data_IF_887989845048
#
_entry.id   IF_887989845048
#
_cell.length_a   1.000
_cell.length_b   1.000
_cell.length_c   1.000
_cell.angle_alpha   90.00
_cell.angle_beta   90.00
_cell.angle_gamma   90.00
#
_symmetry.space_group_name_H-M   'P 1'
#
loop_
_entity.id
_entity.type
_entity.pdbx_description
1 polymer ?
#
# COMPACT_ATOMS: atom_id res chain seq x y z
N UNK A 1 -23.86 -10.17 40.72
CA UNK A 1 -23.13 -9.63 41.48
C UNK A 1 -22.38 -8.50 40.58
N UNK A 2 -22.78 -6.71 41.05
CA UNK A 2 -22.32 -5.99 40.28
C UNK A 2 -20.72 -5.73 40.78
N UNK A 3 -19.59 -5.66 39.84
CA UNK A 3 -17.97 -5.78 40.03
C UNK A 3 -17.82 -4.66 40.57
N UNK A 4 -17.48 -4.37 41.62
CA UNK A 4 -16.77 -3.07 42.04
C UNK A 4 -16.12 -2.17 41.62
N UNK A 5 -15.50 -2.31 40.02
CA UNK A 5 -14.67 -1.80 39.75
C UNK A 5 -15.45 -0.27 38.89
N UNK A 6 -16.99 -1.13 38.34
CA UNK A 6 -17.78 0.21 37.76
C UNK A 6 -18.04 1.82 38.21
N UNK A 7 -17.65 1.50 40.20
CA UNK A 7 -18.12 2.69 40.68
C UNK A 7 -16.77 3.73 40.52
N UNK A 8 -15.39 3.18 39.59
CA UNK A 8 -14.62 3.84 39.82
C UNK A 8 -13.72 4.97 38.45
N UNK A 9 -15.39 5.20 37.24
CA UNK A 9 -14.78 6.20 36.55
C UNK A 9 -15.63 6.58 36.05
N UNK A 10 -14.75 8.27 36.41
CA UNK A 10 -15.27 9.61 36.42
C UNK A 10 -15.98 9.68 34.93
N UNK A 11 -17.21 10.35 35.45
CA UNK A 11 -18.01 10.85 34.11
C UNK A 11 -17.54 12.11 33.48
N UNK A 12 -16.94 11.69 32.90
CA UNK A 12 -16.61 13.39 31.96
C UNK A 12 -17.69 14.71 31.80
N UNK A 13 -17.47 15.96 31.83
CA UNK A 13 -18.68 16.73 31.59
C UNK A 13 -19.40 16.07 30.42
N UNK A 14 -20.48 16.41 30.13
CA UNK A 14 -21.32 15.85 28.88
C UNK A 14 -20.62 16.51 27.49
N UNK A 15 -20.64 15.30 26.39
CA UNK A 15 -20.06 15.92 25.51
C UNK A 15 -20.57 17.01 24.57
N UNK A 16 -20.27 18.00 24.27
CA UNK A 16 -20.67 19.24 23.74
C UNK A 16 -19.63 20.02 22.71
N UNK A 17 -19.78 21.12 22.05
CA UNK A 17 -19.23 21.51 20.86
C UNK A 17 -17.79 22.11 21.68
N UNK A 18 -17.66 22.70 23.07
CA UNK A 18 -16.64 23.35 22.98
C UNK A 18 -15.67 22.11 24.07
N UNK A 19 -16.14 20.65 24.48
CA UNK A 19 -15.60 19.69 24.65
C UNK A 19 -14.32 18.75 23.50
N UNK A 20 -14.53 19.20 22.53
CA UNK A 20 -14.03 18.79 21.52
C UNK A 20 -12.91 18.87 21.40
N UNK A 21 -12.93 20.66 21.76
CA UNK A 21 -11.22 21.32 21.77
C UNK A 21 -10.56 21.71 23.03
N UNK A 22 -11.60 21.27 23.99
CA UNK A 22 -11.34 21.92 25.44
C UNK A 22 -10.64 20.08 26.22
N UNK A 23 -11.11 19.22 25.87
CA UNK A 23 -11.17 17.86 26.49
C UNK A 23 -9.84 17.31 26.24
N UNK A 24 -8.86 17.31 27.12
CA UNK A 24 -7.30 16.76 26.94
C UNK A 24 -6.97 15.94 27.94
N UNK A 25 -6.74 14.65 27.71
CA UNK A 25 -5.72 13.96 28.76
C UNK A 25 -4.76 13.21 28.68
N UNK A 26 -3.43 14.39 28.78
CA UNK A 26 -2.50 14.40 28.41
C UNK A 26 -1.38 12.53 29.18
N UNK A 27 -0.84 12.29 28.42
CA UNK A 27 0.01 11.22 28.80
C UNK A 27 1.70 11.53 28.61
N UNK A 28 2.34 11.92 29.67
CA UNK A 28 3.60 12.13 29.40
C UNK A 28 4.48 11.20 29.10
N UNK A 29 4.52 9.88 29.12
CA UNK A 29 4.57 8.61 28.70
C UNK A 29 4.87 8.58 26.85
N UNK A 30 3.59 8.85 26.74
CA UNK A 30 3.39 8.72 25.19
C UNK A 30 3.62 9.56 24.68
N UNK A 31 3.59 11.15 25.17
CA UNK A 31 4.27 11.77 24.63
C UNK A 31 6.16 11.80 24.60
N UNK A 32 6.27 11.49 25.76
CA UNK A 32 7.84 11.42 25.57
C UNK A 32 8.29 10.28 24.21
N UNK A 33 7.65 9.28 24.07
CA UNK A 33 7.81 8.13 22.89
C UNK A 33 8.22 8.90 21.92
N UNK A 34 6.48 9.48 21.57
CA UNK A 34 6.69 10.03 20.18
C UNK A 34 7.53 11.04 20.07
N UNK A 35 8.18 11.75 21.29
CA UNK A 35 9.06 12.94 21.01
C UNK A 35 10.75 12.46 20.66
N UNK A 36 10.80 11.33 21.09
CA UNK A 36 12.37 10.48 20.78
C UNK A 36 12.36 10.42 19.99
N UNK A 37 10.86 9.33 19.03
CA UNK A 37 11.21 9.66 17.29
C UNK A 37 10.82 10.41 16.83
N UNK A 38 10.28 11.54 17.09
CA UNK A 38 10.29 12.82 16.30
C UNK A 38 11.73 13.42 16.08
N UNK A 39 12.46 13.35 17.11
CA UNK A 39 13.84 14.13 17.24
C UNK A 39 15.06 12.71 16.69
N UNK A 40 14.61 11.73 16.84
CA UNK A 40 15.13 10.25 16.09
C UNK A 40 15.70 10.77 14.43
N UNK A 41 13.77 10.67 14.09
CA UNK A 41 13.37 11.13 12.88
C UNK A 41 14.46 12.61 11.95
N UNK A 42 13.88 13.34 12.42
CA UNK A 42 14.57 14.92 12.39
C UNK A 42 16.17 14.72 12.55
N UNK A 43 16.89 14.23 13.42
CA UNK A 43 18.59 14.20 13.57
C UNK A 43 18.93 13.48 12.19
N UNK A 44 18.50 12.01 11.75
CA UNK A 44 18.63 11.30 10.55
C UNK A 44 18.24 12.38 9.34
N UNK A 45 17.61 13.63 9.66
CA UNK A 45 17.37 14.45 7.98
C UNK A 45 18.07 15.06 8.31
N UNK A 46 19.14 15.85 9.39
CA UNK A 46 20.22 16.03 9.61
C UNK A 46 20.90 15.77 8.60
N UNK A 47 21.10 14.68 9.12
CA UNK A 47 22.30 13.64 8.82
C UNK A 47 22.47 13.49 7.69
N UNK A 48 21.71 13.28 6.59
CA UNK A 48 21.32 12.47 5.34
C UNK A 48 21.95 13.72 4.32
N UNK A 49 21.39 15.62 5.22
CA UNK A 49 21.85 16.78 4.49
C UNK A 49 23.10 16.90 4.43
N UNK A 50 23.57 16.83 5.73
CA UNK A 50 25.09 16.84 5.97
C UNK A 50 26.19 16.55 5.21
N UNK A 51 25.68 15.24 4.88
CA UNK A 51 26.20 13.79 4.32
C UNK A 51 26.04 14.53 2.22
N UNK A 52 25.54 15.61 2.32
CA UNK A 52 25.56 15.57 0.65
C UNK A 52 24.39 15.11 0.35
N UNK A 53 23.31 14.52 1.20
CA UNK A 53 21.85 13.76 0.52
C UNK A 53 20.71 14.33 0.31
N UNK A 54 19.96 14.64 -0.53
CA UNK A 54 18.54 15.13 -0.66
C UNK A 54 18.27 14.03 0.09
N UNK A 55 16.98 15.38 1.15
CA UNK A 55 15.76 14.59 1.88
C UNK A 55 14.66 15.55 1.71
N UNK A 56 13.37 15.06 0.83
CA UNK A 56 12.35 16.26 0.86
C UNK A 56 11.60 16.37 1.88
N UNK A 57 11.54 17.72 2.14
CA UNK A 57 11.06 18.54 3.40
C UNK A 57 9.81 17.83 3.37
N UNK A 58 8.64 17.41 2.71
CA UNK A 58 7.13 16.77 2.70
C UNK A 58 7.16 15.12 3.72
N UNK A 59 8.17 14.53 3.25
CA UNK A 59 8.29 13.12 4.03
C UNK A 59 8.25 13.62 5.71
N UNK A 60 9.23 14.67 5.70
CA UNK A 60 9.30 15.11 7.54
C UNK A 60 7.84 15.23 7.61
N UNK A 61 7.18 16.35 6.84
CA UNK A 61 6.03 16.71 7.51
C UNK A 61 5.02 15.85 7.69
N UNK A 62 5.01 14.86 6.85
CA UNK A 62 3.89 13.78 6.83
C UNK A 62 4.08 13.35 7.87
N UNK A 63 5.50 12.45 7.75
CA UNK A 63 6.18 11.54 9.24
C UNK A 63 5.74 12.12 10.45
N UNK A 64 5.87 13.85 10.54
CA UNK A 64 5.75 14.50 12.13
C UNK A 64 4.13 14.45 12.43
N UNK A 65 3.52 14.77 11.28
CA UNK A 65 1.72 14.69 11.07
C UNK A 65 1.34 13.50 11.71
N UNK A 66 1.76 12.50 11.24
CA UNK A 66 1.21 11.13 11.55
C UNK A 66 1.95 10.78 13.04
N UNK A 67 2.99 11.07 13.98
CA UNK A 67 2.79 11.65 14.86
C UNK A 67 1.98 12.53 15.81
N UNK A 68 1.61 13.73 15.41
CA UNK A 68 1.20 14.77 15.71
C UNK A 68 -0.78 13.86 15.80
N UNK A 69 -1.08 12.98 14.72
CA UNK A 69 -2.17 12.85 14.86
C UNK A 69 -2.36 11.60 15.61
N UNK A 70 -1.23 10.49 15.71
CA UNK A 70 -0.99 9.63 17.15
C UNK A 70 -1.40 10.62 18.37
N UNK A 71 -0.68 11.64 18.78
CA UNK A 71 -0.83 12.27 19.72
C UNK A 71 -2.50 13.01 20.30
N UNK A 72 -2.58 13.49 19.06
CA UNK A 72 -3.91 13.68 19.15
C UNK A 72 -5.03 12.77 19.46
N UNK A 73 -5.04 11.83 18.63
CA UNK A 73 -5.97 10.50 19.00
C UNK A 73 -5.94 9.80 20.09
N UNK A 74 -5.03 9.67 21.11
CA UNK A 74 -4.55 9.17 22.13
C UNK A 74 -4.80 10.39 23.17
N UNK A 75 -4.48 11.84 23.06
CA UNK A 75 -4.50 12.41 24.18
C UNK A 75 -5.99 13.65 24.29
N UNK A 76 -6.27 13.66 23.12
CA UNK A 76 -7.84 14.98 22.75
C UNK A 76 -9.04 14.60 23.42
N UNK A 77 -10.30 14.81 22.92
CA UNK A 77 -11.66 14.52 23.51
C UNK A 77 -11.54 12.56 23.40
N UNK A 78 -11.03 12.44 22.03
CA UNK A 78 -11.17 10.88 21.65
C UNK A 78 -10.52 9.92 23.11
N UNK A 79 -9.65 10.53 23.55
CA UNK A 79 -9.56 9.89 25.19
C UNK A 79 -9.55 10.10 26.06
N UNK A 80 -10.70 10.52 26.23
CA UNK A 80 -11.27 11.56 27.41
C UNK A 80 -12.74 10.66 27.38
N UNK A 81 -13.54 10.29 26.39
CA UNK A 81 -14.54 9.96 25.66
C UNK A 81 -14.50 8.13 25.66
N UNK A 82 -13.59 7.88 25.47
CA UNK A 82 -13.34 6.38 24.87
C UNK A 82 -14.08 5.56 26.11
N UNK A 83 -13.83 5.70 27.60
CA UNK A 83 -14.40 4.66 28.13
C UNK A 83 -15.75 5.00 28.57
N UNK A 84 -16.47 6.14 28.04
CA UNK A 84 -17.56 6.39 27.98
C UNK A 84 -18.66 6.05 26.81
N UNK A 85 -18.38 6.32 25.81
CA UNK A 85 -19.05 6.53 24.65
C UNK A 85 -18.15 5.16 23.76
N UNK A 86 -19.08 4.48 22.78
CA UNK A 86 -18.60 3.61 21.77
C UNK A 86 -17.99 4.66 20.63
N UNK A 87 -18.52 5.90 20.31
CA UNK A 87 -18.12 6.08 18.58
C UNK A 87 -16.50 7.16 18.85
N UNK A 88 -16.65 7.90 20.35
CA UNK A 88 -15.17 8.06 20.03
C UNK A 88 -13.79 7.02 20.42
N UNK A 89 -14.40 6.08 20.65
CA UNK A 89 -13.63 5.18 20.87
C UNK A 89 -13.28 4.28 19.49
N UNK A 90 -14.26 4.39 18.68
CA UNK A 90 -14.53 3.98 17.38
C UNK A 90 -13.73 4.43 16.42
N UNK A 91 -13.60 5.71 16.68
CA UNK A 91 -12.91 6.75 15.74
C UNK A 91 -11.43 6.76 16.09
N UNK A 92 -10.74 6.76 17.42
CA UNK A 92 -9.65 6.57 17.85
C UNK A 92 -9.11 5.11 17.21
N UNK A 93 -10.34 4.22 17.45
CA UNK A 93 -9.55 2.33 16.89
C UNK A 93 -8.65 2.50 15.23
N UNK A 94 -9.91 3.66 14.39
CA UNK A 94 -9.58 3.46 13.14
C UNK A 94 -8.32 4.75 12.69
N UNK A 95 -8.49 5.50 13.35
CA UNK A 95 -7.33 6.52 12.83
C UNK A 95 -6.42 6.34 13.40
N UNK A 96 -6.09 5.53 14.51
CA UNK A 96 -4.93 4.78 15.32
C UNK A 96 -4.60 3.41 13.78
N UNK A 97 -5.27 2.63 13.32
CA UNK A 97 -5.31 1.78 12.02
C UNK A 97 -5.00 1.80 11.17
N UNK A 98 -5.69 3.09 10.47
CA UNK A 98 -5.67 3.88 8.99
C UNK A 98 -4.57 4.95 8.92
N UNK A 99 -4.95 5.85 9.47
CA UNK A 99 -4.90 7.45 9.01
C UNK A 99 -3.41 7.66 9.81
N UNK A 100 -3.38 7.54 11.23
CA UNK A 100 -1.82 7.65 11.63
C UNK A 100 -0.94 6.95 10.89
N UNK A 101 -0.56 5.67 10.61
CA UNK A 101 0.47 4.54 10.11
C UNK A 101 0.19 4.98 8.76
N UNK A 102 -0.86 5.52 7.64
CA UNK A 102 -0.35 6.13 6.19
C UNK A 102 0.38 7.67 6.52
N UNK A 103 -0.10 8.65 7.08
CA UNK A 103 0.83 9.62 7.56
C UNK A 103 2.66 9.12 7.67
N UNK A 104 2.98 7.98 8.65
CA UNK A 104 3.52 7.58 9.16
C UNK A 104 4.99 6.65 7.96
N UNK A 105 3.84 6.17 7.54
CA UNK A 105 4.75 4.97 6.15
C UNK A 105 4.90 6.22 4.63
N UNK A 106 4.18 7.27 4.31
CA UNK A 106 4.79 8.43 3.56
C UNK A 106 5.79 9.11 3.71
N UNK A 107 6.13 8.80 5.15
CA UNK A 107 7.37 9.56 5.99
C UNK A 107 8.96 8.57 5.41
N UNK A 108 8.25 7.12 4.55
CA UNK A 108 9.80 6.52 4.03
C UNK A 108 10.35 6.34 5.35
N UNK A 109 10.18 6.24 7.06
CA UNK A 109 11.09 5.96 8.15
C UNK A 109 12.16 4.51 8.02
N UNK A 110 11.90 3.68 7.16
CA UNK A 110 12.91 2.62 6.60
C UNK A 110 13.93 3.21 6.30
N UNK A 111 13.50 3.83 5.13
CA UNK A 111 14.58 4.69 4.03
C UNK A 111 15.48 5.29 5.09
N UNK A 112 15.23 5.95 6.34
CA UNK A 112 15.59 7.00 6.69
C UNK A 112 16.72 6.22 7.99
N UNK A 113 15.46 5.60 8.40
CA UNK A 113 16.69 4.59 9.08
C UNK A 113 17.84 4.42 8.55
N UNK A 114 17.84 3.72 7.45
CA UNK A 114 19.11 3.14 6.64
C UNK A 114 20.28 4.17 6.02
N UNK A 115 19.65 5.48 5.54
CA UNK A 115 20.43 6.60 5.21
C UNK A 115 20.59 7.53 6.17
N UNK A 116 19.80 8.29 7.08
CA UNK A 116 20.02 9.21 8.38
C UNK A 116 20.69 8.31 9.40
N UNK A 117 20.27 7.40 9.75
CA UNK A 117 20.75 6.64 10.96
C UNK A 117 21.78 5.92 11.33
N UNK A 118 22.31 5.49 11.93
CA UNK A 118 23.70 4.77 12.59
C UNK A 118 23.82 3.67 11.67
N UNK A 119 25.17 3.32 11.40
CA UNK A 119 25.55 2.09 10.46
C UNK A 119 25.03 0.73 10.90
N UNK A 120 24.70 0.56 12.01
CA UNK A 120 24.66 -0.58 12.76
C UNK A 120 23.31 -0.92 12.53
N UNK A 121 22.30 0.27 12.61
CA UNK A 121 20.35 0.26 12.62
C UNK A 121 20.82 0.11 11.17
N UNK A 122 21.37 0.56 10.21
CA UNK A 122 21.37 0.68 8.61
C UNK A 122 21.55 -1.10 8.65
N UNK A 123 22.48 -1.54 8.78
CA UNK A 123 22.66 -3.16 8.75
C UNK A 123 21.82 -3.84 9.33
N UNK A 124 21.60 -3.56 9.91
CA UNK A 124 20.16 -4.47 10.96
C UNK A 124 18.89 -4.11 10.19
N UNK A 125 18.42 -3.24 9.89
CA UNK A 125 17.01 -3.04 8.82
C UNK A 125 17.68 -4.10 7.31
N UNK A 126 18.32 -3.75 6.67
CA UNK A 126 18.33 -4.44 5.44
C UNK A 126 18.81 -5.83 6.07
N UNK A 127 19.38 -6.49 6.97
CA UNK A 127 19.70 -7.98 7.35
C UNK A 127 18.05 -8.48 7.64
N UNK A 128 17.17 -8.12 8.40
CA UNK A 128 15.75 -8.02 8.65
C UNK A 128 14.90 -7.86 7.00
N UNK A 129 15.08 -7.50 6.47
CA UNK A 129 14.74 -7.28 5.01
C UNK A 129 14.97 -8.51 3.93
N UNK A 130 16.07 -8.70 4.37
CA UNK A 130 16.80 -10.29 3.38
C UNK A 130 16.48 -11.69 4.03
N UNK A 131 15.63 -11.58 5.13
CA UNK A 131 15.04 -12.73 6.07
C UNK A 131 13.92 -13.57 5.05
N UNK A 132 14.01 -14.53 5.01
CA UNK A 132 12.86 -15.12 4.69
C UNK A 132 11.10 -15.15 5.27
N UNK A 133 11.64 -14.94 6.93
CA UNK A 133 10.44 -14.72 7.61
C UNK A 133 10.21 -13.10 7.41
N UNK A 134 10.72 -12.22 7.03
CA UNK A 134 10.15 -11.05 6.40
C UNK A 134 9.43 -11.07 5.25
N UNK A 135 9.63 -11.83 4.10
CA UNK A 135 9.31 -11.71 2.90
C UNK A 135 8.14 -12.70 3.30
N UNK A 136 8.20 -13.65 4.33
CA UNK A 136 6.52 -14.48 4.83
C UNK A 136 5.48 -13.65 5.45
N UNK A 137 5.91 -12.13 6.51
CA UNK A 137 5.10 -11.75 7.06
C UNK A 137 5.25 -10.39 6.33
N UNK A 138 5.68 -9.79 5.39
CA UNK A 138 5.42 -8.77 4.30
C UNK A 138 4.34 -9.28 3.07
N UNK A 139 3.88 -10.55 3.02
CA UNK A 139 3.09 -11.06 2.24
C UNK A 139 2.03 -10.19 1.69
N UNK A 140 1.08 -9.92 0.81
CA UNK A 140 0.69 -9.26 0.94
C UNK A 140 -1.00 -9.44 1.09
N UNK A 141 -1.17 -10.78 1.34
CA UNK A 141 -2.60 -11.37 1.62
C UNK A 141 -2.30 -11.61 3.23
N UNK A 142 -0.88 -11.86 3.80
CA UNK A 142 -0.99 -11.96 5.56
C UNK A 142 -1.31 -10.68 5.88
N UNK A 143 -0.50 -9.80 5.48
CA UNK A 143 -0.83 -8.39 5.89
C UNK A 143 -2.06 -8.02 6.05
N UNK A 144 -2.82 -8.21 4.61
CA UNK A 144 -4.21 -7.81 4.71
C UNK A 144 -5.27 -8.09 5.54
N UNK A 145 -4.66 -10.10 5.57
CA UNK A 145 -5.75 -10.50 6.38
C UNK A 145 -5.46 -10.16 7.63
N UNK A 146 -4.55 -9.71 8.33
CA UNK A 146 -3.94 -9.39 9.52
C UNK A 146 -4.32 -8.17 10.13
N UNK A 147 -4.36 -7.18 8.73
CA UNK A 147 -4.98 -6.22 9.32
C UNK A 147 -6.53 -6.19 9.28
N UNK A 148 -7.26 -6.86 8.44
CA UNK A 148 -8.80 -6.87 8.32
C UNK A 148 -8.75 -7.73 9.62
N UNK A 149 -8.46 -8.45 9.89
CA UNK A 149 -9.31 -9.23 10.97
C UNK A 149 -8.89 -8.81 12.34
N UNK A 150 -8.03 -7.61 12.65
CA UNK A 150 -7.70 -7.14 13.56
C UNK A 150 -8.91 -6.35 14.18
N UNK A 151 -9.50 -5.28 13.48
CA UNK A 151 -10.74 -4.64 14.00
C UNK A 151 -11.43 -5.47 14.64
N UNK A 152 -12.26 -6.69 13.87
CA UNK A 152 -13.51 -7.92 14.33
C UNK A 152 -12.77 -8.41 15.28
N UNK A 153 -11.28 -8.49 15.77
CA UNK A 153 -10.71 -9.47 16.55
C UNK A 153 -10.75 -8.47 18.08
N UNK A 154 -10.58 -6.88 17.84
CA UNK A 154 -10.50 -5.77 18.83
C UNK A 154 -12.59 -5.55 19.63
N UNK A 155 -13.20 -5.67 17.82
CA UNK A 155 -14.82 -5.41 18.39
C UNK A 155 -15.34 -6.58 19.73
N UNK A 156 -15.10 -8.00 18.88
CA UNK A 156 -15.87 -9.17 19.04
C UNK A 156 -14.98 -9.89 20.10
N UNK A 157 -14.03 -9.59 20.56
CA UNK A 157 -13.33 -10.26 22.09
C UNK A 157 -13.06 -9.49 23.15
N UNK A 158 -12.86 -10.53 24.26
CA UNK A 158 -12.44 -9.77 25.46
C UNK A 158 -11.83 -8.32 25.61
N UNK A 159 -10.45 -8.93 24.76
CA UNK A 159 -9.80 -7.38 24.31
C UNK A 159 -10.06 -6.49 24.28
N UNK A 160 -11.19 -6.24 23.61
CA UNK A 160 -11.91 -4.78 23.86
C UNK A 160 -12.52 -4.16 24.93
N UNK A 161 -12.60 -5.22 26.25
CA UNK A 161 -12.80 -4.61 27.81
C UNK A 161 -11.79 -4.83 28.34
N UNK A 162 -10.63 -5.74 28.34
CA UNK A 162 -9.64 -5.48 28.91
C UNK A 162 -9.12 -3.94 29.09
N UNK A 163 -8.53 -3.33 27.45
CA UNK A 163 -8.91 -2.17 27.31
C UNK A 163 -9.53 -0.70 27.79
N UNK A 164 -10.70 -1.44 28.13
CA UNK A 164 -11.67 -0.22 28.91
C UNK A 164 -11.17 -0.41 30.22
N UNK A 165 -11.14 -1.16 30.96
CA UNK A 165 -10.43 -1.43 32.29
C UNK A 165 -8.87 -1.37 32.91
N UNK A 166 -7.96 -1.55 31.78
CA UNK A 166 -6.71 -1.46 31.99
C UNK A 166 -6.12 -0.06 30.75
N UNK A 167 -5.30 0.64 31.59
CA UNK A 167 -4.80 2.16 30.88
C UNK A 167 -3.45 1.07 29.86
N UNK A 168 -2.98 0.15 30.43
CA UNK A 168 -1.76 -0.64 29.86
C UNK A 168 -2.31 -1.01 28.59
N UNK A 169 -3.16 -1.80 28.79
CA UNK A 169 -3.59 -2.66 27.79
C UNK A 169 -4.29 -1.44 26.42
N UNK A 170 -4.91 -0.82 27.03
CA UNK A 170 -5.51 0.28 25.63
C UNK A 170 -4.31 1.18 25.08
N UNK A 171 -2.62 1.46 25.96
CA UNK A 171 -1.95 1.84 25.34
C UNK A 171 -1.25 0.84 24.46
N UNK A 172 -1.12 -0.59 24.84
CA UNK A 172 -0.25 -1.90 23.94
C UNK A 172 -1.46 -1.84 22.78
N UNK A 173 -2.52 -1.55 22.88
CA UNK A 173 -3.29 -1.78 21.55
C UNK A 173 -3.32 -0.29 20.83
N UNK A 174 -3.02 0.79 21.34
CA UNK A 174 -2.68 2.13 20.51
C UNK A 174 -1.68 1.57 19.55
N UNK A 175 -0.89 1.22 20.39
CA UNK A 175 0.68 1.21 19.34
C UNK A 175 0.48 -0.48 18.36
N UNK A 176 -0.11 -0.95 18.35
CA UNK A 176 -0.25 -2.77 18.06
C UNK A 176 -1.03 -2.02 16.84
N UNK A 177 -2.17 -1.28 17.01
CA UNK A 177 -3.15 -1.04 15.78
C UNK A 177 -1.94 -0.08 15.30
N UNK A 178 -1.53 0.92 15.34
CA UNK A 178 -0.42 1.77 14.38
C UNK A 178 0.54 1.31 14.01
N UNK A 179 1.04 0.05 14.75
CA UNK A 179 2.31 -0.53 13.71
C UNK A 179 1.92 -1.68 12.95
N UNK A 180 0.24 -2.17 13.33
CA UNK A 180 -0.07 -3.01 12.04
C UNK A 180 -0.68 -2.51 10.95
N UNK A 181 -1.46 -1.03 11.18
CA UNK A 181 -1.65 -0.44 9.75
C UNK A 181 -0.10 0.02 9.31
N UNK A 182 1.41 0.75 10.01
CA UNK A 182 2.29 0.52 9.61
C UNK A 182 2.70 -0.24 8.60
N UNK A 183 2.38 -1.98 8.74
CA UNK A 183 3.07 -2.93 7.96
C UNK A 183 2.22 -3.15 6.92
N UNK A 184 1.02 -2.80 7.06
CA UNK A 184 0.04 -2.79 5.94
C UNK A 184 0.25 -1.52 4.86
N UNK A 185 0.66 -0.08 5.03
CA UNK A 185 0.90 0.98 3.97
C UNK A 185 2.50 0.53 3.59
N UNK A 186 3.38 0.35 4.55
CA UNK A 186 4.45 -0.13 4.23
C UNK A 186 4.59 -0.99 2.82
N UNK A 187 3.82 -1.79 3.04
CA UNK A 187 4.32 -3.34 2.41
C UNK A 187 3.28 -3.03 0.99
N UNK A 188 2.00 -2.33 1.39
CA UNK A 188 0.94 -1.96 0.33
C UNK A 188 1.95 -0.79 -0.79
N UNK A 189 1.80 -0.10 -0.03
CA UNK A 189 2.34 1.42 -0.41
C UNK A 189 4.37 1.32 -1.89
N UNK A 190 4.80 0.42 -0.87
CA UNK A 190 6.12 -0.02 -1.20
C UNK A 190 7.20 1.57 -1.49
N UNK A 191 7.14 2.27 -0.86
CA UNK A 191 7.94 3.84 -0.65
C UNK A 191 9.15 3.31 0.59
N UNK A 192 9.34 2.73 1.17
CA UNK A 192 10.61 2.21 1.66
C UNK A 192 10.83 0.64 0.81
N UNK A 193 12.19 0.09 1.38
CA UNK A 193 12.84 -1.23 0.64
C UNK A 193 11.89 -2.25 1.73
N UNK A 194 11.41 -2.73 0.62
CA UNK A 194 10.53 -4.13 0.97
C UNK A 194 11.13 -5.61 0.82
N UNK A 195 10.69 -7.00 1.21
CA UNK A 195 11.53 -7.90 1.20
C UNK A 195 11.45 -8.59 -0.09
N UNK A 196 10.35 -8.27 -0.67
CA UNK A 196 10.07 -8.97 -1.97
C UNK A 196 8.80 -8.11 -2.46
N UNK A 197 9.33 -7.75 -3.61
CA UNK A 197 7.47 -7.11 -4.64
C UNK A 197 6.75 -8.31 -5.14
N UNK A 198 5.46 -8.57 -5.29
CA UNK A 198 4.70 -8.95 -6.01
C UNK A 198 3.84 -8.08 -6.66
N UNK A 199 2.76 -8.75 -7.99
CA UNK A 199 2.47 -8.25 -8.94
C UNK A 199 1.04 -7.61 -8.45
N UNK A 200 0.92 -6.44 -9.40
CA UNK A 200 -0.25 -5.12 -8.62
C UNK A 200 -1.61 -5.82 -8.63
N UNK A 201 -1.65 -7.10 -9.53
CA UNK A 201 -3.18 -7.46 -9.81
C UNK A 201 -3.97 -8.45 -8.38
N UNK A 202 -2.82 -8.95 -7.76
CA UNK A 202 -2.97 -9.24 -6.28
C UNK A 202 -3.55 -8.58 -5.46
N UNK A 203 -2.80 -7.23 -5.51
CA UNK A 203 -3.36 -6.30 -5.35
C UNK A 203 -4.55 -5.22 -4.62
N UNK A 204 -5.08 -5.02 -6.14
CA UNK A 204 -6.07 -4.69 -6.54
C UNK A 204 -7.25 -5.61 -6.00
N UNK A 205 -7.06 -7.10 -5.91
CA UNK A 205 -8.16 -8.14 -5.51
C UNK A 205 -8.22 -8.09 -4.20
N UNK A 206 -7.52 -7.82 -3.52
CA UNK A 206 -6.98 -7.87 -2.12
C UNK A 206 -8.15 -6.11 -1.73
N UNK A 207 -7.91 -5.12 -2.30
CA UNK A 207 -8.07 -4.26 -1.48
C UNK A 207 -9.77 -4.09 -2.20
N UNK A 208 -10.40 -4.62 -3.22
CA UNK A 208 -11.67 -5.21 -3.26
C UNK A 208 -12.26 -5.85 -2.29
N UNK A 209 -11.56 -7.07 -1.66
CA UNK A 209 -11.69 -7.86 -0.16
C UNK A 209 -12.27 -6.99 0.71
N UNK A 210 -11.21 -6.13 1.03
CA UNK A 210 -11.33 -4.79 2.18
C UNK A 210 -12.34 -4.45 2.19
N UNK A 211 -12.24 -3.83 1.12
CA UNK A 211 -13.91 -2.80 1.07
C UNK A 211 -14.88 -3.72 1.14
N UNK A 212 -15.45 -4.69 0.94
CA UNK A 212 -16.75 -5.36 0.95
C UNK A 212 -16.32 -5.98 2.66
N UNK A 213 -15.13 -6.69 3.28
CA UNK A 213 -14.71 -6.48 4.51
C UNK A 213 -15.21 -5.47 5.54
N UNK A 214 -15.06 -4.50 5.31
CA UNK A 214 -14.66 -3.45 5.84
C UNK A 214 -16.23 -2.49 5.65
N UNK A 215 -17.31 -2.57 4.95
CA UNK A 215 -18.33 -2.59 4.94
C UNK A 215 -19.38 -3.40 5.69
N UNK A 216 -19.03 -4.45 5.48
CA UNK A 216 -19.73 -5.82 6.45
C UNK A 216 -19.52 -5.72 8.11
N UNK A 217 -18.16 -4.65 8.30
CA UNK A 217 -17.81 -4.61 9.57
C UNK A 217 -18.47 -3.19 10.17
N UNK A 218 -18.68 -2.27 9.56
CA UNK A 218 -19.35 -1.18 9.68
C UNK A 218 -20.87 -1.67 9.67
N UNK A 219 -21.54 -2.48 9.12
CA UNK A 219 -23.04 -2.85 9.10
C UNK A 219 -23.31 -3.21 10.60
N UNK A 220 -22.28 -4.45 10.59
CA UNK A 220 -22.48 -5.64 11.83
C UNK A 220 -22.40 -4.39 12.50
N UNK A 221 -21.99 -3.69 13.32
CA UNK A 221 -22.12 -2.73 14.11
C UNK A 221 -23.47 -1.94 13.82
N UNK A 222 -23.36 -1.38 13.09
CA UNK A 222 -24.78 -0.51 13.45
C UNK A 222 -26.02 -1.22 13.21
N UNK A 223 -26.17 -2.41 12.76
CA UNK A 223 -27.67 -3.14 12.38
C UNK A 223 -27.44 -4.55 13.15
N UNK A 224 -26.63 -5.08 13.99
CA UNK A 224 -26.27 -6.16 14.34
C UNK A 224 -27.15 -5.48 15.73
N UNK A 225 -27.62 -6.72 16.60
CA UNK A 225 -28.60 -6.93 17.55
C UNK A 225 -27.27 -6.51 18.86
N UNK A 226 -26.09 -7.15 18.65
CA UNK A 226 -25.11 -7.26 19.57
C UNK A 226 -24.32 -6.00 20.10
N UNK A 227 -24.26 -5.56 21.29
CA UNK A 227 -23.77 -4.38 21.64
C UNK A 227 -22.54 -4.43 22.40
N UNK A 228 -21.66 -4.24 21.67
CA UNK A 228 -20.05 -4.38 22.10
C UNK A 228 -19.77 -3.70 23.42
N UNK A 229 -19.27 -4.29 24.28
CA UNK A 229 -19.40 -4.03 25.57
C UNK A 229 -20.62 -3.79 26.39
N UNK A 230 -21.59 -4.38 26.07
CA UNK A 230 -22.70 -3.64 26.23
C UNK A 230 -22.84 -3.42 27.97
N UNK A 231 -22.15 -4.38 28.66
CA UNK A 231 -22.41 -5.07 30.48
C UNK A 231 -21.59 -3.38 30.55
N UNK A 232 -20.62 -3.11 30.25
CA UNK A 232 -19.97 -1.98 30.59
C UNK A 232 -20.77 -0.50 30.45
N UNK A 233 -20.96 -0.37 28.96
CA UNK A 233 -21.43 1.04 28.59
C UNK A 233 -23.35 1.23 29.59
N UNK A 234 -23.92 0.25 29.84
CA UNK A 234 -25.22 0.08 30.37
C UNK A 234 -24.75 0.18 31.73
N UNK A 235 -23.83 -0.26 32.36
CA UNK A 235 -23.66 0.25 33.58
C UNK A 235 -23.11 1.45 34.20
N UNK A 236 -22.78 1.92 33.18
CA UNK A 236 -22.54 3.69 33.49
C UNK A 236 -23.24 4.41 33.73
N UNK A 237 -24.88 3.89 33.09
CA UNK A 237 -25.76 4.45 33.66
C UNK A 237 -26.04 6.43 33.36
N UNK A 238 -25.36 6.62 32.31
CA UNK A 238 -25.04 8.15 31.86
C UNK A 238 -26.54 9.36 31.83
N UNK A 239 -26.58 9.74 32.44
CA UNK A 239 -27.19 10.86 32.59
C UNK A 239 -27.18 12.03 31.07
N UNK A 240 -27.90 11.57 30.25
CA UNK A 240 -28.70 11.79 28.90
C UNK A 240 -27.43 11.67 27.92
N UNK A 241 -27.32 12.06 26.84
CA UNK A 241 -27.06 12.01 25.13
C UNK A 241 -27.72 10.23 24.72
N UNK A 242 -26.45 10.26 23.60
CA UNK A 242 -26.77 8.85 22.78
C UNK A 242 -26.89 7.76 23.98
N UNK A 243 -28.18 6.85 23.48
CA UNK A 243 -28.11 5.56 24.49
C UNK A 243 -27.11 4.94 23.84
N UNK A 244 -26.75 4.01 24.52
CA UNK A 244 -25.49 2.37 24.00
C UNK A 244 -25.57 2.07 22.71
N UNK A 245 -26.85 1.83 22.17
CA UNK A 245 -27.02 1.11 20.92
C UNK A 245 -26.84 2.48 19.63
N UNK A 246 -27.25 3.68 20.09
CA UNK A 246 -26.93 4.69 19.01
C UNK A 246 -25.55 4.58 18.45
N UNK A 247 -25.04 5.11 19.97
CA UNK A 247 -23.85 5.71 20.18
C UNK A 247 -22.95 4.63 19.04
N UNK A 248 -23.41 2.72 19.67
CA UNK A 248 -22.97 2.28 18.53
C UNK A 248 -23.06 2.26 16.81
N UNK A 249 -24.08 2.75 16.76
CA UNK A 249 -24.26 3.00 15.11
C UNK A 249 -23.76 4.36 14.45
N UNK A 250 -23.23 4.93 15.64
CA UNK A 250 -22.37 6.60 14.96
C UNK A 250 -20.99 5.69 14.79
N UNK A 251 -21.17 5.07 16.16
CA UNK A 251 -19.41 4.60 16.07
C UNK A 251 -18.91 3.46 14.56
N UNK A 252 -19.86 2.51 14.23
CA UNK A 252 -19.95 1.73 13.22
C UNK A 252 -20.02 2.87 11.89
N UNK A 253 -20.99 3.54 12.07
CA UNK A 253 -20.85 4.51 10.97
C UNK A 253 -19.23 5.25 10.67
N UNK A 254 -18.78 5.36 11.56
CA UNK A 254 -17.34 6.61 11.63
C UNK A 254 -16.36 5.23 11.19
N UNK A 255 -16.27 3.98 11.59
CA UNK A 255 -15.40 3.17 11.49
C UNK A 255 -15.45 3.01 9.78
N UNK A 256 -16.68 2.87 9.60
CA UNK A 256 -16.72 2.53 7.68
C UNK A 256 -16.03 3.62 6.93
N UNK A 257 -17.08 5.06 7.35
CA UNK A 257 -16.68 6.60 6.71
C UNK A 257 -14.56 6.71 6.84
N UNK A 258 -14.09 6.33 7.56
CA UNK A 258 -12.82 6.49 7.67
C UNK A 258 -11.83 5.90 7.06
N UNK A 259 -12.75 4.24 6.98
CA UNK A 259 -12.02 3.24 6.45
C UNK A 259 -11.92 3.43 5.15
N UNK A 260 -12.89 4.18 4.26
CA UNK A 260 -13.27 4.13 3.14
C UNK A 260 -12.61 5.66 3.04
N UNK A 261 -12.66 6.66 3.43
CA UNK A 261 -11.81 7.93 3.20
C UNK A 261 -10.01 7.50 3.22
N UNK A 262 -9.82 6.73 3.94
CA UNK A 262 -8.47 6.46 4.55
C UNK A 262 -8.09 5.12 2.85
N UNK A 263 -8.92 4.13 2.27
CA UNK A 263 -8.89 3.86 1.23
C UNK A 263 -9.16 3.94 -0.19
N UNK A 264 -10.08 5.66 -0.65
CA UNK A 264 -10.31 5.70 -1.82
C UNK A 264 -8.92 6.48 -2.29
N UNK A 265 -8.28 7.30 -1.59
CA UNK A 265 -6.34 7.41 -2.35
C UNK A 265 -5.67 6.92 -2.80
N UNK A 266 -5.88 5.38 -1.77
CA UNK A 266 -5.24 4.52 -2.11
C UNK A 266 -5.43 3.69 -3.48
N UNK A 267 -6.41 3.46 -3.25
CA UNK A 267 -7.19 2.86 -4.07
C UNK A 267 -7.11 3.64 -5.80
N UNK A 268 -7.53 4.49 -5.68
CA UNK A 268 -6.71 5.58 -6.93
C UNK A 268 -5.29 5.62 -7.17
N UNK A 269 -4.40 5.53 -6.06
CA UNK A 269 -2.55 5.51 -6.40
C UNK A 269 -2.80 4.08 -7.34
N UNK A 270 -3.39 3.00 -6.73
CA UNK A 270 -3.07 2.16 -7.01
C UNK A 270 -3.23 1.27 -8.45
N UNK A 271 -4.95 2.09 -8.87
CA UNK A 271 -5.03 2.12 -10.66
C UNK A 271 -3.81 3.01 -11.05
N UNK A 272 -3.89 4.42 -11.05
CA UNK A 272 -2.68 4.91 -11.88
C UNK A 272 -1.18 4.14 -12.22
N UNK A 273 -0.93 3.42 -11.16
CA UNK A 273 0.44 2.73 -10.72
C UNK A 273 0.07 1.20 -11.87
N UNK A 274 -0.97 0.82 -12.09
CA UNK A 274 -1.63 -0.21 -12.81
C UNK A 274 -1.57 -0.46 -14.24
N UNK A 275 -1.93 1.03 -14.37
CA UNK A 275 -2.07 2.02 -16.03
C UNK A 275 -0.63 2.29 -16.50
N UNK A 276 0.19 2.94 -15.31
CA UNK A 276 1.39 3.39 -15.84
C UNK A 276 2.19 2.09 -16.33
N UNK A 277 2.02 0.60 -15.58
CA UNK A 277 3.09 -0.49 -15.36
C UNK A 277 2.58 -1.43 -16.96
N UNK A 278 1.20 -1.17 -17.07
CA UNK A 278 0.61 -1.77 -18.23
C UNK A 278 1.41 -0.80 -19.66
N UNK A 279 1.36 0.38 -19.22
CA UNK A 279 2.15 1.17 -20.32
C UNK A 279 3.09 0.69 -20.58
N UNK A 280 3.97 0.77 -19.65
CA UNK A 280 5.40 0.20 -19.75
C UNK A 280 5.82 -0.95 -20.54
N UNK A 281 4.58 -2.15 -20.41
CA UNK A 281 4.31 -3.33 -20.32
C UNK A 281 4.82 -3.99 -21.85
N UNK A 282 3.56 -2.91 -22.06
CA UNK A 282 2.88 -2.52 -23.66
C UNK A 282 4.33 -1.79 -24.42
N UNK A 283 4.76 -1.04 -23.97
CA UNK A 283 5.64 -0.40 -24.70
C UNK A 283 7.45 -1.63 -25.10
N UNK A 284 7.97 -2.08 -23.70
CA UNK A 284 8.80 -3.36 -24.23
C UNK A 284 8.57 -4.50 -25.10
N UNK A 285 6.72 -4.46 -25.47
CA UNK A 285 6.24 -5.56 -25.87
C UNK A 285 6.63 -5.05 -27.49
N UNK A 286 5.78 -4.18 -27.80
CA UNK A 286 6.22 -3.51 -28.70
C UNK A 286 7.76 -3.32 -29.36
N UNK A 287 8.46 -2.68 -28.59
CA UNK A 287 9.74 -2.42 -28.99
C UNK A 287 10.41 -3.80 -29.35
N UNK A 288 9.84 -5.36 -28.50
CA UNK A 288 10.24 -6.37 -28.88
C UNK A 288 9.74 -7.11 -30.24
N UNK A 289 8.31 -6.71 -30.49
CA UNK A 289 8.23 -6.97 -32.04
C UNK A 289 8.70 -5.96 -32.61
N UNK A 290 8.95 -5.06 -32.85
CA UNK A 290 9.97 -3.92 -34.13
C UNK A 290 11.06 -4.52 -33.62
N UNK A 291 11.80 -5.04 -32.82
CA UNK A 291 13.34 -5.60 -33.10
C UNK A 291 13.11 -7.40 -33.94
N UNK A 292 12.11 -7.64 -33.73
CA UNK A 292 11.96 -9.14 -34.04
C UNK A 292 11.05 -9.25 -35.39
N UNK A 293 10.39 -8.20 -36.11
CA UNK A 293 10.22 -7.94 -37.31
C UNK A 293 11.46 -7.38 -38.26
N UNK A 294 12.32 -6.35 -37.40
CA UNK A 294 13.45 -5.78 -38.09
C UNK A 294 14.56 -7.48 -38.55
N UNK A 295 14.34 -8.04 -37.53
CA UNK A 295 15.37 -9.41 -37.97
C UNK A 295 14.59 -10.29 -38.91
N UNK A 296 13.54 -10.20 -38.52
CA UNK A 296 12.23 -10.95 -39.91
C UNK A 296 12.61 -10.26 -41.24
N UNK A 297 12.62 -8.90 -41.25
CA UNK A 297 13.13 -8.23 -42.48
C UNK A 297 13.90 -8.19 -42.94
N UNK A 298 15.61 -8.91 -42.47
CA UNK A 298 16.53 -8.81 -43.11
C UNK A 298 16.90 -10.30 -43.31
N UNK A 299 15.96 -10.96 -42.71
CA UNK A 299 15.78 -12.49 -43.13
C UNK A 299 15.35 -12.75 -44.97
N UNK A 300 13.96 -11.75 -45.20
CA UNK A 300 13.60 -11.68 -46.50
C UNK A 300 14.68 -10.85 -47.37
N UNK A 301 15.31 -9.81 -46.90
CA UNK A 301 16.39 -9.00 -47.57
C UNK A 301 17.38 -8.91 -48.48
N UNK A 302 18.08 -10.41 -47.48
CA UNK A 302 18.93 -11.14 -48.28
C UNK A 302 19.13 -12.65 -49.28
N UNK A 303 17.72 -12.79 -49.90
CA UNK A 303 16.89 -13.68 -50.61
C UNK A 303 16.99 -13.20 -52.22
N UNK A 304 16.91 -11.56 -52.46
CA UNK A 304 16.61 -10.98 -53.14
C UNK A 304 18.12 -9.98 -53.92
N UNK A 305 18.83 -10.98 -54.32
CA UNK A 305 20.46 -9.99 -54.44
C UNK A 305 21.03 -10.59 -55.26
N UNK A 306 20.60 -11.55 -56.16
CA UNK A 306 21.38 -12.52 -57.57
C UNK A 306 20.38 -12.79 -58.59
N UNK A 307 20.31 -11.53 -59.38
CA UNK A 307 19.86 -12.00 -60.83
C UNK A 307 19.46 -10.57 -62.10
N UNK A 308 20.82 -10.52 -62.52
CA UNK A 308 20.72 -9.23 -63.52
C UNK A 308 19.65 -9.01 -64.48
N UNK A 309 19.94 -7.43 -64.89
CA UNK A 309 20.18 -7.13 -66.26
C UNK A 309 18.74 -6.49 -67.08
N UNK A 310 18.84 -5.44 -67.42
CA UNK A 310 18.41 -4.73 -68.34
C UNK A 310 16.98 -4.05 -68.30
N UNK A 311 16.70 -3.48 -68.90
CA UNK A 311 15.60 -2.59 -70.34
C UNK A 311 14.26 -2.14 -69.77
N UNK A 312 14.47 -0.54 -69.78
CA UNK A 312 13.44 0.44 -70.38
C UNK A 312 12.75 0.39 -70.47
N UNK A 313 11.55 1.52 -69.39
CA UNK A 313 10.84 2.40 -70.39
C UNK A 313 9.54 2.34 -70.45
N UNK A 314 8.64 3.39 -70.07
CA UNK A 314 6.97 3.66 -70.32
C UNK A 314 6.15 3.48 -69.24
N UNK A 315 5.21 4.12 -69.18
CA UNK A 315 4.01 3.88 -69.17
C UNK A 315 2.63 4.55 -67.90
N UNK A 316 2.80 5.37 -67.63
CA UNK A 316 1.18 6.27 -67.15
C UNK A 316 0.30 5.11 -66.56
N UNK A 317 -0.01 6.01 -65.07
CA UNK A 317 -1.67 6.44 -64.87
C UNK A 317 -2.73 5.60 -64.53
N UNK A 318 -3.01 5.65 -62.90
CA UNK A 318 -4.36 5.52 -62.46
C UNK A 318 -5.31 4.63 -62.35
N UNK A 319 -5.29 4.24 -60.89
CA UNK A 319 -6.74 4.54 -60.06
C UNK A 319 -7.76 3.48 -60.20
N UNK A 320 -8.30 2.78 -59.14
CA UNK A 320 -9.61 2.41 -58.68
C UNK A 320 -8.80 1.09 -58.30
N UNK A 321 -9.61 0.22 -57.06
CA UNK A 321 -11.01 0.37 -55.88
C UNK A 321 -11.31 -1.01 -56.47
N UNK A 322 -11.59 -1.87 -55.33
CA UNK A 322 -12.98 -2.38 -55.13
C UNK A 322 -12.29 -4.19 -55.02
N UNK A 323 -12.27 -4.66 -53.47
CA UNK A 323 -13.43 -5.00 -53.25
C UNK A 323 -13.70 -6.36 -52.99
N UNK A 324 -13.56 -7.35 -51.82
CA UNK A 324 -14.38 -8.57 -51.51
C UNK A 324 -14.31 -9.53 -51.98
N UNK A 325 -13.86 -10.69 -50.52
CA UNK A 325 -14.40 -12.20 -51.34
C UNK A 325 -13.68 -12.93 -50.68
N UNK A 326 -13.94 -13.17 -49.48
CA UNK A 326 -13.53 -14.40 -48.94
C UNK A 326 -14.70 -15.14 -48.89
N UNK A 327 -15.26 -16.83 -48.85
CA UNK A 327 -13.80 -17.95 -48.79
C UNK A 327 -14.49 -19.27 -49.27
N UNK A 328 -13.78 -20.08 -49.95
CA UNK A 328 -14.08 -21.45 -49.64
C UNK A 328 -13.41 -22.83 -49.50
N UNK A 329 -14.18 -23.44 -48.28
CA UNK A 329 -13.10 -24.49 -47.89
C UNK A 329 -12.99 -25.77 -49.03
N UNK A 330 -11.88 -27.11 -49.53
CA UNK A 330 -12.47 -28.31 -49.47
C UNK A 330 -10.85 -29.20 -49.87
N UNK A 331 -10.74 -29.99 -49.13
CA UNK A 331 -11.46 -31.46 -48.51
C UNK A 331 -10.12 -32.90 -48.86
N UNK A 332 -10.22 -33.14 -47.39
CA UNK A 332 -9.84 -34.62 -47.83
C UNK A 332 -8.27 -34.55 -48.54
N UNK A 333 -7.37 -36.00 -47.85
CA UNK A 333 -7.77 -36.98 -47.10
C UNK A 333 -6.15 -37.90 -47.01
N UNK A 334 -6.08 -38.88 -45.81
CA UNK A 334 -5.50 -39.81 -45.45
C UNK A 334 -4.02 -40.24 -46.49
N UNK A 335 -2.69 -40.35 -45.57
CA UNK A 335 -2.02 -41.53 -45.43
C UNK A 335 -1.32 -40.91 -44.47
N UNK A 336 -0.54 -42.84 -44.19
CA UNK A 336 -0.31 -42.71 -42.65
C UNK A 336 1.02 -44.04 -42.86
N UNK A 337 1.58 -44.07 -42.66
CA UNK A 337 3.01 -44.96 -41.97
C UNK A 337 3.92 -44.41 -42.94
N UNK A 338 5.12 -44.39 -42.70
CA UNK A 338 6.32 -45.46 -42.19
C UNK A 338 7.74 -45.18 -41.34
N UNK A 339 8.20 -46.19 -40.80
CA UNK A 339 9.39 -45.42 -39.48
C UNK A 339 10.40 -46.13 -40.06
N UNK A 340 11.48 -45.82 -39.13
CA UNK A 340 13.30 -46.20 -39.27
C UNK A 340 14.23 -45.89 -39.73
N UNK A 341 15.12 -44.88 -39.02
CA UNK A 341 16.29 -44.95 -38.38
C UNK A 341 17.65 -44.74 -39.76
N UNK A 342 18.26 -44.17 -39.40
CA UNK A 342 20.01 -43.68 -39.53
C UNK A 342 20.33 -42.84 -38.78
N UNK A 343 21.34 -43.14 -38.10
CA UNK A 343 22.11 -42.08 -36.94
C UNK A 343 23.53 -41.34 -37.33
N UNK A 344 24.23 -41.16 -36.58
CA UNK A 344 24.28 -39.75 -35.85
C UNK A 344 25.10 -38.57 -35.75
N UNK A 345 25.36 -37.13 -35.45
CA UNK A 345 26.64 -36.55 -35.32
C UNK A 345 26.70 -35.45 -34.12
N UNK A 346 27.15 -35.19 -33.35
CA UNK A 346 27.82 -34.10 -32.85
C UNK A 346 26.58 -33.26 -31.53
N UNK A 347 26.55 -33.49 -30.31
CA UNK A 347 26.50 -32.42 -29.78
C UNK A 347 27.65 -31.41 -29.39
N UNK A 348 27.54 -30.09 -29.94
CA UNK A 348 28.50 -29.24 -29.29
C UNK A 348 28.06 -28.71 -28.21
N UNK A 349 28.87 -28.32 -26.92
CA UNK A 349 28.84 -27.45 -26.07
C UNK A 349 29.71 -26.04 -26.12
N UNK A 350 28.21 -25.43 -26.25
CA UNK A 350 29.09 -23.54 -26.15
C UNK A 350 28.63 -22.89 -24.91
N UNK A 351 29.42 -22.41 -24.01
CA UNK A 351 29.43 -21.82 -23.46
C UNK A 351 28.53 -20.51 -22.68
N UNK A 352 27.59 -20.41 -21.90
CA UNK A 352 26.83 -18.87 -21.89
C UNK A 352 27.67 -17.91 -21.44
N UNK A 353 27.46 -16.88 -22.45
CA UNK A 353 28.33 -15.86 -22.68
C UNK A 353 27.91 -15.22 -21.18
N UNK A 354 28.67 -14.43 -20.95
CA UNK A 354 28.70 -13.47 -19.86
C UNK A 354 27.17 -12.04 -19.86
N UNK A 355 26.35 -12.44 -18.70
CA UNK A 355 25.17 -11.21 -18.98
C UNK A 355 26.08 -9.91 -18.35
N UNK A 356 25.91 -9.00 -19.11
CA UNK A 356 26.16 -7.66 -19.52
C UNK A 356 24.92 -6.85 -18.30
N UNK A 357 26.08 -6.18 -17.37
CA UNK A 357 24.96 -5.35 -15.90
C UNK A 357 24.47 -4.22 -16.95
N UNK A 358 23.03 -3.88 -16.48
CA UNK A 358 22.68 -3.15 -16.39
C UNK A 358 23.29 -1.85 -16.29
N UNK A 359 22.56 -0.42 -17.18
CA UNK A 359 23.72 0.42 -16.48
C UNK A 359 23.49 1.01 -15.25
N UNK A 360 23.70 1.81 -14.59
CA UNK A 360 23.33 2.26 -13.32
C UNK A 360 22.64 3.39 -13.07
N UNK A 361 21.82 3.99 -14.06
CA UNK A 361 21.27 4.98 -14.67
C UNK A 361 19.44 4.36 -13.88
N UNK A 362 18.96 3.35 -14.61
CA UNK A 362 17.68 2.93 -14.76
C UNK A 362 17.37 2.17 -13.13
N UNK A 363 18.07 1.82 -12.37
CA UNK A 363 17.87 1.15 -10.47
C UNK A 363 17.36 2.68 -10.10
N UNK A 364 18.04 4.14 -10.47
CA UNK A 364 18.05 4.78 -10.17
C UNK A 364 16.67 5.81 -10.37
N UNK A 365 16.10 5.25 -11.20
CA UNK A 365 14.97 5.93 -11.49
C UNK A 365 13.91 4.98 -10.63
N UNK A 366 14.17 3.69 -10.38
CA UNK A 366 13.14 2.62 -9.97
C UNK A 366 12.92 3.12 -8.75
N UNK A 367 13.83 3.72 -7.67
CA UNK A 367 13.86 4.18 -6.34
C UNK A 367 13.30 5.51 -5.99
N UNK A 368 12.04 6.26 -7.04
CA UNK A 368 11.83 7.24 -6.45
C UNK A 368 9.78 7.13 -6.56
N UNK A 369 9.47 7.72 -5.46
CA UNK A 369 8.24 7.54 -5.58
C UNK A 369 7.18 8.22 -6.39
N UNK A 370 6.75 7.61 -7.64
CA UNK A 370 6.09 7.81 -8.65
C UNK A 370 5.44 9.46 -8.50
N UNK A 371 5.03 9.78 -7.61
CA UNK A 371 4.41 11.29 -7.87
C UNK A 371 5.83 12.22 -8.22
N UNK A 372 6.61 12.02 -7.68
CA UNK A 372 8.16 12.57 -7.89
C UNK A 372 8.58 12.34 -9.12
N UNK A 373 8.12 11.23 -10.39
CA UNK A 373 8.47 11.12 -11.26
C UNK A 373 7.17 11.43 -12.56
N UNK A 374 5.98 11.73 -12.07
CA UNK A 374 5.05 12.52 -12.06
C UNK A 374 5.52 13.97 -13.16
N UNK A 375 5.73 14.06 -14.46
CA UNK A 375 5.83 15.25 -14.96
C UNK A 375 5.03 16.43 -14.95
N UNK A 376 3.96 16.39 -14.04
CA UNK A 376 2.95 17.22 -13.60
C UNK A 376 3.15 17.81 -11.99
N UNK A 377 3.12 16.62 -11.34
CA UNK A 377 2.98 16.80 -9.70
C UNK A 377 4.78 17.06 -9.57
N UNK A 378 5.64 16.85 -10.61
CA UNK A 378 6.97 16.88 -9.75
C UNK A 378 7.47 18.37 -10.26
N UNK A 379 6.59 18.96 -11.55
CA UNK A 379 6.74 20.33 -11.92
C UNK A 379 6.46 21.13 -10.57
N UNK A 380 5.11 21.11 -10.26
CA UNK A 380 4.26 21.55 -9.21
C UNK A 380 4.78 22.01 -8.28
N UNK A 381 5.59 20.45 -7.75
CA UNK A 381 6.27 20.22 -6.32
C UNK A 381 7.64 20.71 -6.50
N UNK A 382 8.40 21.06 -6.70
CA UNK A 382 10.15 21.14 -7.58
C UNK A 382 10.58 19.98 -7.37
N UNK A 383 10.39 19.23 -8.23
CA UNK A 383 11.17 17.83 -8.21
C UNK A 383 11.83 17.78 -9.64
N UNK A 384 11.35 18.42 -10.24
CA UNK A 384 11.89 18.39 -11.70
C UNK A 384 12.18 19.89 -12.01
N UNK A 385 13.60 20.17 -12.37
CA UNK A 385 14.33 21.05 -13.35
C UNK A 385 13.49 21.86 -14.22
N UNK A 386 13.03 22.91 -14.57
CA UNK A 386 12.66 23.61 -15.84
C UNK A 386 13.62 23.33 -16.79
N UNK A 387 13.79 22.61 -18.09
CA UNK A 387 14.25 22.55 -19.04
C UNK A 387 14.03 23.45 -19.64
#
# INVERSE_FOLDING_TARGET
MVTPALTAVPLPAPLGESQVGSAWRLNPYVGAILLVIAALYVAGTVVVRRRGGHWPLYRTVLFLLGLVLFAWTTMSFLAVYQQVMFWPRAVQIITLLMVVPLFLALGMPLTMAIEGGPRRLAALVRWVLATRIAALLTFPAVVSIVFLVTPFTVYFSPIYEDTLRSRGAAWVLSFALSALGFFYYWTRLRLDPVPKEYPHLVSVWITFAEAIADGALGLTLMLGHHLVAGDWYTALNRPGGLTPKQDQVWGGGALWLIGDLAGVPFLGALWRRMFDEDRDRAAEVDAELDALEAEGAIVYGTASGSGGGVGAGVGVGGGGVGSGGAPSVGGGADAQDDVDASSPASISHTSPATVGAAPAGEEAKRTRPWWETDPVLGRRMGFLDEE
#
